data_IF_238642671617
#
_entry.id   IF_238642671617
#
_cell.length_a   1.000
_cell.length_b   1.000
_cell.length_c   1.000
_cell.angle_alpha   90.00
_cell.angle_beta   90.00
_cell.angle_gamma   90.00
#
_symmetry.space_group_name_H-M   'P 1'
#
loop_
_entity.id
_entity.type
_entity.pdbx_description
1 polymer ?
#
# COMPACT_ATOMS: atom_id res chain seq x y z
N UNK A 1 -7.87 81.33 -25.28
CA UNK A 1 -9.22 80.85 -23.62
C UNK A 1 -8.48 78.96 -23.10
N UNK A 2 -8.64 79.02 -24.68
CA UNK A 2 -8.18 77.14 -24.14
C UNK A 2 -6.66 77.11 -23.25
N UNK A 3 -5.93 77.85 -23.67
CA UNK A 3 -4.78 77.19 -22.87
C UNK A 3 -4.83 77.58 -21.39
N UNK A 4 -5.77 78.20 -21.29
CA UNK A 4 -6.06 79.03 -19.87
C UNK A 4 -6.84 78.44 -18.81
N UNK A 5 -7.84 78.05 -19.61
CA UNK A 5 -8.66 76.95 -19.11
C UNK A 5 -8.37 75.27 -18.65
N UNK A 6 -7.26 74.84 -19.69
CA UNK A 6 -6.21 74.02 -19.99
C UNK A 6 -5.29 74.06 -18.08
N UNK A 7 -4.60 74.91 -18.26
CA UNK A 7 -3.59 75.53 -16.96
C UNK A 7 -4.74 75.38 -15.67
N UNK A 8 -5.39 76.32 -15.93
CA UNK A 8 -6.54 76.11 -14.25
C UNK A 8 -7.24 74.85 -13.76
N UNK A 9 -7.57 73.95 -15.30
CA UNK A 9 -7.58 72.09 -14.77
C UNK A 9 -6.66 71.53 -14.26
N UNK A 10 -5.34 71.46 -15.21
CA UNK A 10 -3.97 71.00 -14.70
C UNK A 10 -3.73 71.14 -12.87
N UNK A 11 -4.33 72.66 -13.04
CA UNK A 11 -3.48 72.86 -11.60
C UNK A 11 -4.70 72.73 -10.21
N UNK A 12 -5.87 72.57 -10.84
CA UNK A 12 -7.09 71.98 -9.83
C UNK A 12 -6.87 70.30 -9.96
N UNK A 13 -6.37 69.77 -10.66
CA UNK A 13 -6.87 68.20 -11.14
C UNK A 13 -4.86 67.64 -11.35
N UNK A 14 -4.19 67.87 -10.52
CA UNK A 14 -2.63 67.19 -10.98
C UNK A 14 -2.56 65.87 -11.53
N UNK A 15 -3.45 65.25 -10.69
CA UNK A 15 -3.64 63.91 -12.00
C UNK A 15 -4.05 64.11 -13.59
N UNK A 16 -4.05 65.41 -13.83
CA UNK A 16 -4.12 65.10 -15.22
C UNK A 16 -3.37 65.32 -15.72
N UNK A 17 -2.36 66.15 -15.35
CA UNK A 17 -1.58 67.10 -15.69
C UNK A 17 -0.23 65.81 -15.85
N UNK A 18 0.09 64.63 -14.78
CA UNK A 18 1.04 63.78 -15.19
C UNK A 18 0.26 62.19 -15.68
N UNK A 19 -1.01 62.55 -16.09
CA UNK A 19 -1.94 61.24 -16.28
C UNK A 19 -2.24 60.20 -15.61
N UNK A 20 -1.77 60.25 -14.31
CA UNK A 20 -2.25 59.28 -13.38
C UNK A 20 -3.58 58.59 -13.35
N UNK A 21 -4.54 59.58 -13.89
CA UNK A 21 -6.43 59.30 -13.89
C UNK A 21 -6.56 58.28 -15.15
N UNK A 22 -5.21 57.81 -15.84
CA UNK A 22 -5.42 56.73 -16.94
C UNK A 22 -4.57 55.63 -16.59
N UNK A 23 -4.86 54.36 -16.79
CA UNK A 23 -4.78 53.19 -16.63
C UNK A 23 -3.26 53.13 -17.92
N UNK A 24 -2.05 52.40 -17.33
CA UNK A 24 -0.93 52.83 -17.80
C UNK A 24 -0.56 51.48 -18.10
N UNK A 25 -0.44 50.95 -19.73
CA UNK A 25 0.99 49.95 -19.07
C UNK A 25 2.29 50.09 -18.73
N UNK A 26 2.63 48.82 -18.15
CA UNK A 26 4.18 48.40 -17.28
C UNK A 26 5.44 47.20 -17.48
N UNK A 27 6.17 47.18 -17.72
CA UNK A 27 6.99 46.08 -17.76
C UNK A 27 7.24 45.79 -15.78
N UNK A 28 7.13 44.28 -15.96
CA UNK A 28 8.00 43.73 -14.56
C UNK A 28 9.04 44.05 -14.44
N UNK A 29 9.94 44.45 -14.30
CA UNK A 29 11.47 44.62 -13.69
C UNK A 29 12.16 43.03 -12.64
N UNK A 30 11.57 43.40 -12.06
CA UNK A 30 12.08 42.58 -11.04
C UNK A 30 11.04 42.28 -9.74
N UNK A 31 11.24 40.99 -8.82
CA UNK A 31 10.31 40.14 -7.93
C UNK A 31 10.86 41.27 -6.91
N UNK A 32 9.80 42.07 -6.02
CA UNK A 32 10.19 42.98 -4.90
C UNK A 32 10.18 42.15 -3.49
N UNK A 33 11.28 41.81 -2.91
CA UNK A 33 11.59 41.24 -1.55
C UNK A 33 10.30 39.87 -1.61
N UNK A 34 10.94 39.04 -2.70
CA UNK A 34 9.99 37.56 -2.28
C UNK A 34 9.89 36.96 -1.26
N UNK A 35 8.95 36.94 -0.18
CA UNK A 35 8.95 36.85 1.34
C UNK A 35 9.33 34.94 1.42
N UNK A 36 10.24 35.10 2.09
CA UNK A 36 11.35 33.69 2.76
C UNK A 36 10.16 32.88 3.97
N UNK A 37 9.16 34.15 4.03
CA UNK A 37 7.67 33.79 5.71
C UNK A 37 6.63 33.95 5.09
N UNK A 38 6.22 33.72 6.00
CA UNK A 38 4.67 33.88 5.99
C UNK A 38 4.60 35.57 6.99
N UNK A 39 4.29 36.32 6.72
CA UNK A 39 3.50 37.85 7.42
C UNK A 39 2.73 38.61 6.76
N UNK A 40 2.24 39.83 7.50
CA UNK A 40 1.52 41.23 7.10
C UNK A 40 2.29 41.58 5.78
N UNK A 41 1.14 41.87 5.13
CA UNK A 41 2.01 42.94 3.70
C UNK A 41 0.89 44.01 3.91
N UNK A 42 1.87 45.34 4.05
CA UNK A 42 1.45 46.62 3.66
C UNK A 42 2.56 46.85 3.62
N UNK A 43 1.72 48.83 3.64
CA UNK A 43 2.73 49.78 2.39
C UNK A 43 4.39 49.69 2.76
N UNK A 44 4.97 49.56 3.54
CA UNK A 44 6.17 49.26 4.30
C UNK A 44 6.82 48.34 3.75
N UNK A 45 6.00 46.62 3.66
CA UNK A 45 6.33 45.67 3.27
C UNK A 45 5.86 45.07 2.50
N UNK A 46 5.86 45.52 1.49
CA UNK A 46 4.96 44.84 -0.06
C UNK A 46 5.26 43.21 -0.37
N UNK A 47 4.69 41.91 0.62
CA UNK A 47 5.12 40.83 0.43
C UNK A 47 4.68 40.15 -0.64
N UNK A 48 3.92 40.87 -1.91
CA UNK A 48 3.39 40.53 -3.10
C UNK A 48 3.09 41.55 -3.88
N UNK A 49 4.69 41.72 -4.20
CA UNK A 49 4.83 42.81 -5.08
C UNK A 49 5.78 42.57 -5.88
N UNK A 50 6.62 43.64 -7.39
CA UNK A 50 6.83 43.88 -8.31
C UNK A 50 7.81 44.98 -8.39
N UNK A 51 8.49 45.22 -9.25
CA UNK A 51 9.42 46.19 -9.64
C UNK A 51 8.63 46.69 -11.27
N UNK A 52 8.13 48.14 -11.43
CA UNK A 52 7.56 48.21 -12.69
C UNK A 52 8.41 49.39 -13.60
N UNK A 53 8.68 49.33 -15.00
CA UNK A 53 9.20 50.26 -15.59
C UNK A 53 7.57 50.80 -16.22
N UNK A 54 6.98 52.02 -15.90
CA UNK A 54 6.05 52.25 -17.08
C UNK A 54 6.02 52.41 -18.23
N UNK A 55 5.07 52.08 -19.37
CA UNK A 55 5.28 52.16 -20.77
C UNK A 55 4.91 53.64 -20.88
N UNK A 56 5.37 53.87 -22.32
CA UNK A 56 4.51 55.52 -22.80
C UNK A 56 3.36 54.68 -24.00
N UNK A 57 2.53 56.04 -24.94
CA UNK A 57 1.58 55.08 -25.32
C UNK A 57 1.79 54.29 -26.82
N UNK A 58 3.61 54.64 -27.27
CA UNK A 58 4.11 54.05 -28.34
C UNK A 58 4.40 52.25 -28.16
N UNK A 59 4.43 52.44 -26.61
CA UNK A 59 4.51 50.89 -26.03
C UNK A 59 6.09 50.57 -25.82
N UNK A 60 6.96 52.00 -25.71
CA UNK A 60 8.14 51.84 -25.28
C UNK A 60 8.21 52.07 -24.00
N UNK A 61 9.12 51.97 -23.08
CA UNK A 61 9.77 52.28 -21.94
C UNK A 61 9.92 53.07 -21.75
N UNK A 62 9.00 54.45 -20.71
CA UNK A 62 9.01 55.97 -20.72
C UNK A 62 9.80 55.90 -19.29
N UNK A 63 11.61 56.82 -19.74
CA UNK A 63 12.47 56.72 -19.71
C UNK A 63 12.82 58.02 -18.71
N UNK A 64 11.24 59.03 -18.65
CA UNK A 64 11.33 60.30 -17.63
C UNK A 64 10.51 59.45 -16.50
N UNK A 65 9.64 58.38 -16.20
CA UNK A 65 9.50 58.18 -15.02
C UNK A 65 10.76 57.13 -14.14
N UNK A 66 10.78 57.46 -12.84
CA UNK A 66 11.27 56.65 -12.53
C UNK A 66 10.81 54.49 -12.37
N UNK A 67 11.83 54.27 -11.79
CA UNK A 67 11.21 52.29 -11.70
C UNK A 67 10.16 52.66 -10.26
N UNK A 68 8.65 52.15 -10.74
CA UNK A 68 7.93 51.58 -9.48
C UNK A 68 8.30 50.47 -8.78
N UNK A 69 9.15 50.98 -7.48
CA UNK A 69 9.33 49.71 -6.64
C UNK A 69 8.23 49.21 -5.62
N UNK A 70 8.18 47.90 -5.40
CA UNK A 70 7.45 47.09 -4.36
C UNK A 70 5.76 47.61 -5.16
N UNK A 71 5.33 47.49 -5.89
CA UNK A 71 4.06 47.52 -6.32
C UNK A 71 3.07 46.46 -6.42
N UNK A 72 2.44 46.27 -5.15
CA UNK A 72 1.20 45.49 -5.26
C UNK A 72 0.88 45.16 -6.59
N UNK A 73 0.62 42.97 -6.01
CA UNK A 73 0.37 42.41 -7.34
C UNK A 73 -1.24 42.09 -7.08
N UNK A 74 -2.15 42.39 -7.95
CA UNK A 74 -3.75 41.65 -7.78
C UNK A 74 -3.37 40.47 -6.86
N UNK A 75 -4.50 40.08 -6.46
CA UNK A 75 -4.84 38.62 -5.99
C UNK A 75 -6.28 38.20 -6.66
N UNK A 76 -6.32 37.47 -7.48
CA UNK A 76 -7.48 36.91 -8.10
C UNK A 76 -8.87 36.42 -7.66
N UNK A 77 -7.85 35.80 -6.44
CA UNK A 77 -9.34 35.32 -5.21
C UNK A 77 -8.03 35.50 -3.28
N UNK A 78 -8.79 35.91 -2.93
CA UNK A 78 -7.94 36.05 -1.44
C UNK A 78 -8.69 36.30 -0.27
N UNK A 79 -7.80 36.45 0.84
CA UNK A 79 -8.13 36.73 1.98
C UNK A 79 -7.03 36.37 3.04
N UNK A 80 -7.23 36.52 4.06
CA UNK A 80 -5.90 36.35 5.68
C UNK A 80 -5.72 34.79 4.68
N UNK A 81 -4.36 34.53 4.39
CA UNK A 81 -3.64 33.17 4.21
C UNK A 81 -4.23 32.44 3.07
N UNK A 82 -5.23 33.30 2.04
CA UNK A 82 -5.59 31.98 1.17
C UNK A 82 -5.75 32.78 -0.16
N UNK A 83 -5.16 32.45 -1.28
CA UNK A 83 -5.65 32.40 -2.44
C UNK A 83 -4.79 31.65 -3.80
N UNK A 84 -4.51 32.33 -4.94
CA UNK A 84 -3.42 31.78 -5.44
C UNK A 84 -2.45 32.72 -5.71
N UNK A 85 -1.32 32.20 -5.60
CA UNK A 85 -0.16 32.84 -5.49
C UNK A 85 1.09 33.03 -6.24
N UNK A 86 0.88 33.25 -7.53
CA UNK A 86 2.20 33.37 -8.56
C UNK A 86 2.93 34.64 -9.08
N UNK A 87 4.08 34.98 -8.68
CA UNK A 87 4.60 35.92 -9.71
C UNK A 87 4.76 35.93 -11.22
N UNK A 88 4.78 36.86 -11.76
CA UNK A 88 4.88 36.97 -13.26
C UNK A 88 6.43 37.18 -13.31
N UNK A 89 6.64 36.63 -14.41
CA UNK A 89 8.44 36.49 -14.91
C UNK A 89 8.54 38.22 -15.19
N UNK A 90 9.67 38.68 -15.23
CA UNK A 90 10.55 39.54 -15.43
C UNK A 90 10.24 39.41 -17.27
N UNK A 91 10.03 41.01 -17.19
CA UNK A 91 9.18 41.24 -19.06
C UNK A 91 7.89 41.17 -18.98
N UNK A 92 7.00 40.55 -18.13
CA UNK A 92 5.29 40.52 -18.53
C UNK A 92 5.28 41.98 -18.16
N UNK A 93 3.96 42.21 -19.01
CA UNK A 93 3.11 43.08 -19.32
C UNK A 93 2.40 43.17 -18.15
N UNK A 94 2.03 44.97 -17.68
CA UNK A 94 0.66 44.78 -16.64
C UNK A 94 0.15 46.36 -16.87
N UNK A 95 -1.11 46.16 -16.15
CA UNK A 95 -1.82 47.41 -16.35
C UNK A 95 -0.82 48.11 -14.86
N UNK A 96 -0.89 49.06 -15.01
CA UNK A 96 -0.05 50.17 -13.29
C UNK A 96 -1.81 51.09 -13.38
N UNK A 97 -2.00 51.17 -12.21
CA UNK A 97 -2.91 52.80 -11.95
C UNK A 97 -2.46 52.79 -10.83
N UNK A 98 -3.38 54.15 -10.40
CA UNK A 98 -2.77 55.25 -9.08
C UNK A 98 -4.14 55.30 -8.41
N UNK A 99 -4.35 54.79 -7.33
CA UNK A 99 -5.39 55.34 -6.17
C UNK A 99 -5.38 56.48 -6.08
N UNK A 100 -6.64 56.98 -6.69
CA UNK A 100 -7.29 58.16 -6.11
C UNK A 100 -6.33 59.52 -7.04
N UNK A 101 -6.08 58.49 -8.35
CA UNK A 101 -4.84 59.64 -9.12
C UNK A 101 -3.63 60.04 -8.43
N UNK A 102 -3.44 59.28 -7.22
CA UNK A 102 -1.91 59.58 -6.47
C UNK A 102 -1.16 59.05 -6.67
N UNK A 103 0.08 59.96 -7.20
CA UNK A 103 1.66 58.85 -7.72
C UNK A 103 2.34 58.01 -7.05
N UNK A 104 1.82 57.98 -5.35
CA UNK A 104 2.83 57.45 -4.19
C UNK A 104 1.56 56.76 -3.61
N UNK A 105 0.52 56.16 -4.65
CA UNK A 105 -0.20 54.86 -4.39
C UNK A 105 -0.60 54.04 -5.85
N UNK A 106 0.50 53.58 -6.29
CA UNK A 106 0.42 52.82 -7.09
C UNK A 106 0.30 51.36 -6.71
N UNK A 107 -1.08 50.30 -8.02
CA UNK A 107 -1.38 48.92 -7.82
C UNK A 107 -1.49 48.84 -9.27
N UNK A 108 -1.50 47.00 -9.43
CA UNK A 108 -1.13 46.60 -10.43
C UNK A 108 -2.64 46.02 -10.92
N UNK A 109 -3.27 46.23 -11.58
CA UNK A 109 -5.03 46.10 -11.68
C UNK A 109 -5.01 44.73 -12.30
N UNK A 110 -4.24 44.70 -13.65
CA UNK A 110 -4.35 43.06 -14.12
C UNK A 110 -2.89 43.14 -14.89
N UNK A 111 -2.68 42.04 -14.92
CA UNK A 111 -1.56 40.89 -15.92
C UNK A 111 -2.10 40.97 -16.87
N UNK A 112 -1.02 41.12 -18.03
CA UNK A 112 -1.93 41.09 -19.96
C UNK A 112 -0.78 39.87 -20.02
N UNK A 113 -1.86 39.15 -21.37
CA UNK A 113 -1.19 37.99 -21.66
C UNK A 113 0.05 38.29 -23.00
N UNK A 114 0.15 39.78 -23.39
CA UNK A 114 0.54 39.97 -24.73
C UNK A 114 2.16 39.98 -24.10
N UNK A 115 2.99 38.99 -25.26
CA UNK A 115 4.02 38.27 -25.30
C UNK A 115 4.43 37.68 -24.34
N UNK A 116 3.39 36.36 -24.11
CA UNK A 116 3.61 35.18 -23.00
C UNK A 116 3.33 33.85 -24.21
N UNK A 117 4.02 32.95 -23.62
CA UNK A 117 4.14 31.56 -24.78
C UNK A 117 2.52 31.39 -23.31
N UNK A 118 1.09 31.25 -23.91
CA UNK A 118 0.06 30.58 -22.95
C UNK A 118 -0.01 29.39 -23.36
N UNK A 119 -0.66 28.39 -22.05
CA UNK A 119 -0.71 27.03 -22.71
C UNK A 119 -1.56 26.79 -23.35
N UNK A 120 -2.12 25.46 -23.84
CA UNK A 120 -2.80 25.12 -24.88
C UNK A 120 -4.18 24.70 -23.99
N UNK A 121 -5.16 25.82 -23.89
CA UNK A 121 -7.00 25.84 -23.18
C UNK A 121 -8.13 25.60 -24.76
N UNK A 122 -7.83 24.62 -24.96
CA UNK A 122 -9.36 23.97 -25.53
C UNK A 122 -10.76 25.13 -24.90
N UNK A 123 -11.58 24.99 -25.78
CA UNK A 123 -13.02 25.35 -24.73
C UNK A 123 -13.86 24.74 -24.34
N UNK A 124 -13.53 24.90 -22.70
CA UNK A 124 -14.52 24.15 -21.94
C UNK A 124 -13.28 23.54 -20.85
N UNK A 125 -11.97 23.80 -21.18
CA UNK A 125 -10.95 23.39 -20.39
C UNK A 125 -10.64 24.23 -19.40
N UNK A 126 -9.99 23.62 -18.42
CA UNK A 126 -9.59 24.73 -17.38
C UNK A 126 -8.23 24.11 -16.88
N UNK A 127 -7.36 24.81 -17.31
CA UNK A 127 -5.88 24.40 -17.01
C UNK A 127 -4.91 25.59 -15.41
N UNK A 128 -4.62 24.70 -14.50
CA UNK A 128 -3.50 25.30 -13.40
C UNK A 128 -2.06 24.96 -13.99
N UNK A 129 -1.04 25.42 -14.31
CA UNK A 129 0.34 25.02 -14.81
C UNK A 129 1.41 25.77 -14.69
N UNK A 130 2.46 25.07 -14.10
CA UNK A 130 3.69 25.46 -14.11
C UNK A 130 4.26 25.47 -15.99
N UNK A 131 4.27 24.67 -16.40
CA UNK A 131 4.13 24.17 -17.92
C UNK A 131 3.60 23.07 -18.02
N UNK A 132 3.96 22.39 -19.60
CA UNK A 132 3.19 21.36 -19.80
C UNK A 132 3.38 20.01 -19.24
N UNK A 133 4.69 20.19 -18.69
CA UNK A 133 4.57 18.88 -17.57
C UNK A 133 4.49 18.96 -16.58
N UNK A 134 3.89 19.97 -15.95
CA UNK A 134 3.07 20.04 -14.77
C UNK A 134 2.17 20.99 -14.44
N UNK A 135 1.48 20.38 -14.36
CA UNK A 135 -0.53 20.51 -14.46
C UNK A 135 -1.35 19.82 -13.90
N UNK A 136 -1.92 20.76 -13.18
CA UNK A 136 -3.80 20.49 -13.04
C UNK A 136 -5.01 20.92 -14.13
N UNK A 137 -5.52 20.09 -14.54
CA UNK A 137 -6.51 19.95 -15.79
C UNK A 137 -7.74 19.35 -15.48
N UNK A 138 -8.78 20.34 -16.04
CA UNK A 138 -10.05 19.73 -16.03
C UNK A 138 -10.73 19.86 -17.57
N UNK A 139 -10.79 18.79 -18.04
CA UNK A 139 -11.46 18.88 -19.74
C UNK A 139 -12.83 19.16 -19.59
N UNK A 140 -13.22 19.83 -20.69
CA UNK A 140 -14.82 19.51 -20.98
C UNK A 140 -16.16 18.87 -20.20
N UNK A 141 -15.32 17.83 -20.67
CA UNK A 141 -16.28 16.61 -20.42
C UNK A 141 -16.05 16.34 -18.61
N UNK A 142 -14.87 17.30 -17.62
CA UNK A 142 -14.91 17.38 -16.09
C UNK A 142 -14.23 16.14 -15.91
N UNK A 143 -13.44 15.25 -16.73
CA UNK A 143 -11.94 14.46 -16.42
C UNK A 143 -10.95 15.19 -15.56
N UNK A 144 -10.69 15.09 -14.36
CA UNK A 144 -8.93 15.35 -14.11
C UNK A 144 -7.99 15.02 -14.43
N UNK A 145 -6.73 15.85 -14.41
CA UNK A 145 -5.18 15.21 -14.60
C UNK A 145 -4.75 15.87 -13.68
N UNK A 146 -3.68 15.36 -13.01
CA UNK A 146 -2.69 15.53 -12.02
C UNK A 146 -1.24 15.14 -12.76
N UNK A 147 -0.45 16.32 -13.26
CA UNK A 147 0.84 15.72 -13.93
C UNK A 147 1.71 16.50 -13.05
N UNK A 148 2.97 15.74 -12.86
CA UNK A 148 4.32 16.41 -12.45
C UNK A 148 5.38 15.59 -13.21
N UNK A 149 6.29 15.72 -13.81
CA UNK A 149 7.97 15.07 -13.87
C UNK A 149 8.96 15.67 -12.78
N UNK A 150 8.57 15.49 -11.77
CA UNK A 150 8.87 15.95 -9.93
C UNK A 150 8.42 14.82 -9.43
N UNK A 151 8.33 15.82 -8.11
CA UNK A 151 7.72 14.56 -6.97
C UNK A 151 6.32 15.22 -6.23
N UNK A 152 5.56 14.19 -6.21
CA UNK A 152 4.19 14.87 -5.03
C UNK A 152 4.14 14.02 -3.79
N UNK A 153 3.80 15.18 -3.04
CA UNK A 153 3.79 14.70 -1.75
C UNK A 153 2.70 15.17 -1.15
N UNK A 154 1.32 14.28 -0.45
CA UNK A 154 0.50 14.55 0.19
C UNK A 154 0.81 14.19 2.00
N UNK A 155 0.62 15.43 2.66
CA UNK A 155 0.50 15.72 3.68
C UNK A 155 -0.83 15.62 4.62
N UNK A 156 -1.55 14.73 4.89
CA UNK A 156 -2.48 15.06 5.49
C UNK A 156 -2.95 14.28 7.19
N UNK A 157 -3.78 14.67 7.94
CA UNK A 157 -4.04 13.92 9.47
C UNK A 157 -4.65 12.47 8.91
N UNK A 158 -5.74 12.91 7.88
CA UNK A 158 -6.56 11.90 7.39
C UNK A 158 -6.68 12.24 5.91
N UNK A 159 -6.84 10.83 5.51
CA UNK A 159 -6.73 10.92 3.60
C UNK A 159 -8.07 9.60 3.41
N UNK A 160 -9.16 10.23 2.78
CA UNK A 160 -10.08 9.14 2.02
C UNK A 160 -10.30 9.01 0.48
N UNK A 161 -10.29 7.94 0.06
CA UNK A 161 -10.12 7.81 -1.18
C UNK A 161 -11.60 7.03 -1.40
N UNK A 162 -12.83 7.34 -1.97
CA UNK A 162 -13.77 6.94 -2.17
C UNK A 162 -14.16 7.33 -4.44
N UNK A 163 -14.29 5.37 -4.41
CA UNK A 163 -14.15 5.53 -6.22
C UNK A 163 -14.45 4.33 -6.23
N UNK A 164 -15.68 3.96 -7.41
CA UNK A 164 -16.25 2.93 -7.94
C UNK A 164 -15.04 1.84 -8.16
N UNK A 165 -13.98 2.40 -8.74
CA UNK A 165 -12.99 1.66 -9.34
C UNK A 165 -11.63 2.31 -9.38
N UNK A 166 -10.46 1.76 -8.36
CA UNK A 166 -9.53 2.44 -8.19
C UNK A 166 -8.17 1.19 -9.01
N UNK A 167 -7.19 1.92 -9.98
CA UNK A 167 -6.43 1.21 -10.72
C UNK A 167 -5.05 1.90 -10.65
N UNK A 168 -3.72 1.06 -9.88
CA UNK A 168 -2.60 1.79 -9.51
C UNK A 168 -1.50 0.76 -10.51
N UNK A 169 -0.67 1.18 -10.81
CA UNK A 169 0.65 0.89 -11.57
C UNK A 169 1.47 1.49 -11.19
N UNK A 170 2.89 0.68 -10.42
CA UNK A 170 4.14 1.06 -10.48
C UNK A 170 4.91 0.35 -10.82
N UNK A 171 6.41 0.75 -10.88
CA UNK A 171 7.72 0.20 -11.34
C UNK A 171 8.06 -0.30 -10.12
N UNK A 172 7.71 0.27 -8.97
CA UNK A 172 8.04 -0.05 -7.45
C UNK A 172 7.25 0.61 -6.33
N UNK A 173 6.86 -0.01 -5.33
CA UNK A 173 5.95 0.15 -4.33
C UNK A 173 6.48 -0.32 -2.94
N UNK A 174 6.67 0.53 -1.71
CA UNK A 174 6.95 0.14 -0.44
C UNK A 174 5.80 0.94 0.35
N UNK A 175 5.60 0.16 1.01
CA UNK A 175 4.45 0.69 2.47
C UNK A 175 4.93 0.19 3.57
N UNK A 176 5.29 1.13 4.31
CA UNK A 176 5.54 1.30 5.76
C UNK A 176 4.32 1.61 6.23
N UNK A 177 4.10 1.01 7.70
CA UNK A 177 2.75 1.06 8.25
C UNK A 177 3.28 1.06 10.12
N UNK A 178 3.48 2.13 10.90
CA UNK A 178 3.89 2.16 12.36
C UNK A 178 3.27 1.60 13.36
N UNK A 179 1.90 1.10 12.96
CA UNK A 179 0.95 0.97 13.75
C UNK A 179 0.15 -0.46 13.18
N UNK A 180 -1.04 -0.29 12.66
CA UNK A 180 -1.48 -1.26 12.22
C UNK A 180 -2.39 -1.35 10.99
N UNK A 181 -2.16 -2.48 10.34
CA UNK A 181 -3.12 -2.19 8.57
C UNK A 181 -3.99 -3.22 8.71
N UNK A 182 -4.81 -3.01 8.23
CA UNK A 182 -6.10 -3.77 8.39
C UNK A 182 -6.84 -4.13 6.17
N UNK A 183 -7.31 -5.16 6.09
CA UNK A 183 -7.37 -5.30 4.83
C UNK A 183 -8.75 -5.97 4.83
N UNK A 184 -9.75 -5.55 4.51
CA UNK A 184 -11.30 -5.91 4.52
C UNK A 184 -11.61 -6.18 2.93
N UNK A 185 -11.90 -7.43 2.21
CA UNK A 185 -12.16 -7.52 1.09
C UNK A 185 -13.35 -8.75 1.12
N UNK A 186 -14.89 -7.80 0.72
CA UNK A 186 -16.06 -7.98 0.28
C UNK A 186 -16.19 -9.39 -0.67
N UNK A 187 -15.38 -9.40 -1.15
CA UNK A 187 -15.16 -10.59 -2.55
C UNK A 187 -14.31 -10.87 -2.63
N UNK A 188 -13.57 -11.41 -3.76
CA UNK A 188 -11.84 -11.96 -3.67
C UNK A 188 -10.44 -11.35 -3.64
N UNK A 189 -9.74 -11.97 -2.64
CA UNK A 189 -8.53 -11.39 -2.43
C UNK A 189 -7.84 -12.16 -3.06
N UNK A 190 -6.70 -11.50 -4.07
CA UNK A 190 -5.67 -12.42 -5.10
C UNK A 190 -4.65 -11.90 -5.25
N UNK A 191 -3.21 -12.45 -4.10
CA UNK A 191 -1.66 -12.15 -4.22
C UNK A 191 -1.14 -12.78 -5.01
N UNK A 192 -0.48 -12.72 -6.72
CA UNK A 192 0.19 -13.30 -7.51
C UNK A 192 1.56 -12.46 -6.93
N UNK A 193 2.45 -13.13 -6.93
CA UNK A 193 3.93 -12.84 -7.14
C UNK A 193 5.14 -13.85 -8.10
N UNK A 194 5.80 -13.83 -9.32
CA UNK A 194 6.05 -14.36 -9.96
C UNK A 194 7.56 -15.16 -9.73
N UNK A 195 7.99 -13.50 -8.47
CA UNK A 195 9.13 -14.14 -7.67
C UNK A 195 9.46 -15.42 -6.81
N UNK A 196 8.83 -14.27 -5.40
CA UNK A 196 8.81 -14.87 -4.36
C UNK A 196 7.69 -14.45 -3.92
N UNK A 197 6.60 -15.23 -2.46
CA UNK A 197 6.14 -14.26 -1.84
C UNK A 197 6.48 -14.82 -0.64
N UNK A 198 6.91 -13.70 0.32
CA UNK A 198 7.51 -13.92 1.72
C UNK A 198 6.77 -13.56 2.74
N UNK A 199 6.28 -14.57 3.53
CA UNK A 199 5.43 -13.86 4.96
C UNK A 199 6.07 -14.07 6.39
N UNK A 200 6.30 -13.17 6.91
CA UNK A 200 7.25 -13.13 8.04
C UNK A 200 6.83 -13.05 8.97
N UNK A 201 6.41 -12.84 10.36
CA UNK A 201 6.15 -12.64 11.56
C UNK A 201 7.08 -13.10 12.26
N UNK A 202 7.37 -11.54 13.66
CA UNK A 202 8.30 -11.95 14.65
C UNK A 202 7.08 -12.49 16.07
N UNK A 203 5.91 -12.68 15.57
CA UNK A 203 5.29 -12.97 16.65
C UNK A 203 4.62 -14.19 16.19
N UNK A 204 3.14 -14.52 16.00
CA UNK A 204 2.03 -15.23 15.62
C UNK A 204 1.70 -15.23 14.28
N UNK A 205 1.80 -15.87 13.20
CA UNK A 205 0.67 -16.15 12.35
C UNK A 205 -0.31 -16.94 12.07
N UNK A 206 -1.83 -16.31 11.90
CA UNK A 206 -2.55 -17.44 11.19
C UNK A 206 -3.34 -17.57 10.25
N UNK A 207 -3.13 -18.61 9.78
CA UNK A 207 -3.98 -18.88 8.04
C UNK A 207 -5.19 -19.53 8.22
N UNK A 208 -6.11 -19.48 8.59
CA UNK A 208 -7.07 -19.89 8.45
C UNK A 208 -8.46 -20.08 7.44
N UNK A 209 -9.37 -21.23 6.98
CA UNK A 209 -10.14 -21.12 6.13
C UNK A 209 -11.87 -21.86 6.85
N UNK A 210 -12.70 -21.31 6.35
CA UNK A 210 -13.93 -21.55 6.80
C UNK A 210 -14.27 -23.28 6.25
N UNK A 211 -13.73 -23.08 4.80
CA UNK A 211 -14.03 -24.28 3.73
C UNK A 211 -12.39 -24.92 3.68
N UNK A 212 -11.71 -25.34 2.62
CA UNK A 212 -10.82 -25.69 2.01
C UNK A 212 -9.52 -24.50 2.22
N UNK A 213 -8.27 -24.91 3.15
CA UNK A 213 -7.02 -24.56 2.87
C UNK A 213 -6.54 -25.97 2.45
N UNK A 214 -5.47 -25.15 0.95
CA UNK A 214 -5.09 -25.81 0.04
C UNK A 214 -3.57 -25.13 0.03
N UNK A 215 -2.22 -26.15 0.24
CA UNK A 215 -0.68 -25.71 0.30
C UNK A 215 -0.61 -27.24 -0.62
N UNK A 216 0.38 -26.19 -1.77
CA UNK A 216 0.93 -27.54 -2.86
C UNK A 216 2.23 -26.71 -3.35
N UNK A 217 3.24 -27.73 -3.67
CA UNK A 217 4.18 -27.23 -4.00
C UNK A 217 4.67 -27.67 -5.07
N UNK A 218 5.21 -27.19 -6.21
CA UNK A 218 5.95 -28.38 -7.44
C UNK A 218 7.20 -28.81 -6.80
N UNK A 219 8.01 -28.77 -5.69
CA UNK A 219 9.29 -29.44 -5.54
C UNK A 219 8.88 -29.61 -3.91
N UNK A 220 9.66 -29.39 -3.00
CA UNK A 220 9.75 -29.27 -1.55
C UNK A 220 8.51 -28.37 -0.81
N UNK A 221 7.98 -29.28 0.18
CA UNK A 221 7.40 -28.72 1.12
C UNK A 221 8.36 -28.97 2.62
N UNK A 222 9.17 -27.87 2.97
CA UNK A 222 9.69 -27.94 4.00
C UNK A 222 8.86 -27.82 5.49
N UNK A 223 8.60 -28.33 6.26
CA UNK A 223 8.01 -28.06 7.22
C UNK A 223 9.05 -28.26 8.83
N UNK A 224 8.84 -27.62 9.86
CA UNK A 224 10.27 -27.62 10.78
C UNK A 224 9.47 -26.91 11.89
N UNK A 225 9.46 -27.64 12.67
CA UNK A 225 8.46 -27.00 14.24
C UNK A 225 9.46 -27.13 15.47
N UNK A 226 10.28 -26.31 15.83
CA UNK A 226 11.09 -26.37 16.95
C UNK A 226 10.46 -26.80 18.20
N UNK A 227 9.34 -26.89 18.81
CA UNK A 227 9.26 -27.61 19.96
C UNK A 227 7.55 -28.53 19.79
N UNK A 228 6.64 -28.49 19.77
CA UNK A 228 5.48 -29.28 19.38
C UNK A 228 4.58 -29.13 18.28
N UNK A 229 4.89 -29.95 17.59
CA UNK A 229 3.89 -29.90 16.26
C UNK A 229 2.72 -31.03 16.72
N UNK A 230 1.24 -30.13 16.27
CA UNK A 230 0.22 -30.70 16.97
C UNK A 230 -0.72 -30.48 15.72
N UNK A 231 -1.44 -31.74 14.83
CA UNK A 231 -2.16 -32.33 14.09
C UNK A 231 -3.36 -33.03 14.37
N UNK A 232 -4.79 -32.40 14.38
CA UNK A 232 -5.70 -33.12 14.90
C UNK A 232 -6.50 -32.72 13.11
N UNK A 233 -6.60 -34.61 12.93
CA UNK A 233 -8.15 -34.50 11.98
C UNK A 233 -8.85 -35.32 12.64
N UNK A 234 -10.77 -34.57 11.83
CA UNK A 234 -11.74 -35.20 12.65
C UNK A 234 -12.01 -36.07 11.68
N UNK A 235 -11.45 -36.18 10.68
CA UNK A 235 -11.65 -37.59 9.80
C UNK A 235 -11.02 -38.40 9.57
N UNK A 236 -10.41 -38.49 8.26
CA UNK A 236 -9.81 -39.42 7.96
C UNK A 236 -7.70 -38.63 7.41
N UNK A 237 -7.40 -39.33 8.08
CA UNK A 237 -5.05 -39.09 7.26
C UNK A 237 -4.99 -39.81 6.98
N UNK A 238 -5.26 -39.50 5.22
CA UNK A 238 -4.72 -40.11 4.29
C UNK A 238 -3.05 -39.86 3.89
N UNK A 239 -2.17 -40.63 4.13
CA UNK A 239 -1.04 -40.17 3.69
C UNK A 239 -0.42 -40.87 2.85
N UNK A 240 0.02 -40.75 1.24
CA UNK A 240 0.72 -41.48 0.32
C UNK A 240 2.36 -41.10 0.18
N UNK A 241 2.72 -42.14 0.45
CA UNK A 241 4.21 -41.69 0.17
C UNK A 241 4.81 -43.01 -0.86
N UNK A 242 5.41 -42.71 -1.75
CA UNK A 242 5.96 -43.27 -2.76
C UNK A 242 7.01 -43.70 -2.56
N UNK A 243 8.22 -42.50 -1.54
CA UNK A 243 9.20 -42.93 -1.29
C UNK A 243 9.59 -43.84 -0.22
N UNK A 244 10.35 -42.88 0.41
CA UNK A 244 10.43 -43.73 2.11
C UNK A 244 9.59 -42.53 3.35
N UNK A 245 9.19 -43.53 3.77
CA UNK A 245 8.46 -43.24 5.23
C UNK A 245 9.10 -42.96 6.27
N UNK A 246 10.38 -42.34 7.24
CA UNK A 246 11.01 -42.29 8.18
C UNK A 246 10.16 -41.56 9.07
N UNK A 247 10.42 -41.79 10.35
CA UNK A 247 10.01 -41.47 11.67
C UNK A 247 10.83 -41.94 12.46
N UNK A 248 11.86 -41.35 13.35
CA UNK A 248 12.84 -41.40 14.21
C UNK A 248 12.76 -40.47 15.34
N UNK A 249 12.54 -41.34 16.66
CA UNK A 249 12.36 -41.01 17.69
C UNK A 249 13.43 -41.04 18.64
N UNK A 250 13.89 -40.26 19.35
CA UNK A 250 14.92 -40.42 20.65
C UNK A 250 14.82 -41.26 22.14
N UNK A 251 13.30 -41.61 22.35
CA UNK A 251 12.45 -41.53 23.30
C UNK A 251 11.62 -42.65 22.99
N UNK A 252 10.44 -42.44 22.27
CA UNK A 252 9.39 -43.67 21.92
C UNK A 252 8.38 -43.30 20.81
N UNK A 253 7.58 -44.19 20.31
CA UNK A 253 7.00 -43.77 19.13
C UNK A 253 5.67 -44.56 19.57
N UNK A 254 4.26 -44.16 19.90
CA UNK A 254 2.92 -44.59 20.75
C UNK A 254 2.40 -44.71 19.07
N UNK A 255 2.01 -45.73 18.66
CA UNK A 255 1.18 -45.87 17.51
C UNK A 255 0.00 -46.96 18.65
N UNK A 256 -1.34 -46.20 18.27
CA UNK A 256 -2.32 -46.73 19.00
C UNK A 256 -3.79 -46.42 18.33
N UNK A 257 -4.60 -47.65 18.12
CA UNK A 257 -5.92 -47.68 17.47
C UNK A 257 -6.37 -48.69 18.29
N UNK A 258 -7.97 -48.85 17.75
CA UNK A 258 -8.70 -49.86 18.68
C UNK A 258 -8.07 -51.28 17.51
N UNK A 259 -8.23 -51.25 16.51
CA UNK A 259 -7.71 -52.13 15.86
C UNK A 259 -6.24 -51.83 14.65
N UNK A 260 -5.67 -52.43 14.61
CA UNK A 260 -4.43 -51.44 13.41
C UNK A 260 -3.63 -52.73 12.82
N UNK A 261 -3.33 -52.29 11.54
CA UNK A 261 -2.88 -52.92 10.49
C UNK A 261 -1.53 -52.50 10.08
N UNK A 262 -0.70 -53.16 10.55
CA UNK A 262 1.08 -53.09 9.83
C UNK A 262 1.37 -54.14 8.81
N UNK A 263 1.50 -53.73 7.74
CA UNK A 263 2.23 -54.38 6.61
C UNK A 263 1.49 -54.28 5.13
N UNK A 264 1.29 -55.09 4.59
CA UNK A 264 0.77 -55.02 2.91
C UNK A 264 -0.60 -55.36 2.96
N UNK A 265 -1.40 -54.77 2.09
CA UNK A 265 -2.52 -55.10 2.08
C UNK A 265 -3.10 -56.69 2.35
N UNK A 266 -2.39 -57.79 1.65
CA UNK A 266 -3.13 -58.85 2.27
C UNK A 266 -2.34 -59.57 3.43
N UNK A 267 -1.25 -58.66 4.51
CA UNK A 267 -0.76 -59.45 5.27
C UNK A 267 -0.30 -58.56 6.53
N UNK A 268 -1.34 -58.30 7.49
CA UNK A 268 -1.49 -57.75 9.08
C UNK A 268 -0.23 -58.49 9.88
N UNK A 269 0.73 -57.91 10.34
CA UNK A 269 1.98 -58.22 11.10
C UNK A 269 1.00 -59.01 12.19
N UNK A 270 -0.04 -58.42 13.01
CA UNK A 270 -0.85 -58.19 14.05
C UNK A 270 -1.37 -59.94 13.98
N UNK A 271 -1.80 -60.28 12.97
CA UNK A 271 -2.90 -61.71 12.49
C UNK A 271 -1.58 -62.44 13.12
N UNK A 272 -0.70 -62.53 12.25
CA UNK A 272 0.55 -63.57 12.06
C UNK A 272 0.94 -63.40 13.33
N UNK A 273 0.90 -62.61 14.37
CA UNK A 273 1.57 -63.21 15.50
C UNK A 273 0.09 -63.57 16.20
N UNK A 274 -1.00 -63.66 16.09
CA UNK A 274 -2.19 -64.15 16.68
C UNK A 274 -2.10 -65.81 15.96
N UNK A 275 -1.88 -65.87 14.76
CA UNK A 275 -1.46 -66.97 14.25
C UNK A 275 -0.50 -67.99 15.09
N UNK A 276 0.42 -67.31 15.40
CA UNK A 276 1.88 -68.29 15.53
C UNK A 276 1.34 -68.39 17.57
N UNK A 277 0.57 -67.63 17.75
CA UNK A 277 0.15 -67.71 19.42
C UNK A 277 -1.00 -69.21 19.68
N UNK A 278 -2.07 -69.18 18.74
CA UNK A 278 -2.64 -70.36 18.44
C UNK A 278 -1.98 -71.21 17.87
N UNK A 279 -0.90 -71.52 17.16
CA UNK A 279 0.34 -72.88 16.97
C UNK A 279 0.60 -72.89 18.34
N UNK A 280 1.09 -71.85 19.07
CA UNK A 280 2.42 -72.22 20.14
C UNK A 280 0.91 -73.10 21.00
N UNK A 281 -0.17 -72.28 21.34
CA UNK A 281 -1.61 -72.84 22.02
C UNK A 281 -1.32 -74.53 21.87
N UNK A 282 -1.59 -74.97 20.46
CA UNK A 282 -1.89 -76.35 19.81
C UNK A 282 -0.73 -76.94 20.40
N UNK A 283 0.70 -76.63 20.08
CA UNK A 283 1.97 -77.05 20.11
C UNK A 283 2.05 -77.59 21.92
N UNK A 284 1.58 -76.52 22.70
CA UNK A 284 2.03 -76.91 24.36
C UNK A 284 0.59 -78.06 24.47
N UNK A 285 -0.42 -78.16 23.88
CA UNK A 285 -1.01 -78.75 24.26
C UNK A 285 -0.78 -80.12 23.69
N UNK A 286 -0.50 -80.33 22.58
CA UNK A 286 -0.03 -81.66 21.94
C UNK A 286 0.95 -82.61 22.42
N UNK A 287 2.05 -81.73 23.31
CA UNK A 287 3.04 -82.09 23.87
C UNK A 287 2.76 -82.15 25.38
N UNK A 288 1.28 -81.93 26.15
CA UNK A 288 0.88 -82.36 27.48
C UNK A 288 0.51 -83.82 27.18
N UNK A 289 -0.06 -83.91 25.77
CA UNK A 289 -0.91 -85.16 25.55
C UNK A 289 -0.27 -86.06 25.41
N UNK A 290 1.25 -86.19 24.93
CA UNK A 290 2.38 -86.99 24.27
C UNK A 290 2.32 -88.17 25.00
N UNK A 291 2.27 -89.42 24.55
CA UNK A 291 2.76 -90.94 24.98
C UNK A 291 3.79 -91.34 24.00
N UNK A 292 4.15 -92.43 24.79
CA UNK A 292 4.58 -93.39 23.98
C UNK A 292 4.32 -94.98 24.28
N UNK A 293 3.42 -95.31 23.69
CA UNK A 293 2.00 -96.24 23.73
C UNK A 293 1.54 -96.49 25.06
N UNK A 294 1.47 -97.33 25.93
CA UNK A 294 0.97 -97.24 27.24
C UNK A 294 2.08 -96.52 28.11
N UNK A 295 2.36 -95.71 28.25
CA UNK A 295 3.55 -95.53 28.95
C UNK A 295 2.04 -93.69 29.48
N UNK A 296 2.68 -93.33 30.78
CA UNK A 296 2.30 -92.49 31.48
C UNK A 296 2.39 -91.17 30.59
N UNK A 297 1.41 -89.72 31.05
CA UNK A 297 1.72 -88.72 30.41
C UNK A 297 3.12 -88.37 30.64
N UNK A 298 3.81 -87.43 30.06
CA UNK A 298 4.49 -87.10 30.43
C UNK A 298 5.13 -86.34 31.65
N UNK A 299 6.24 -86.21 32.46
CA UNK A 299 5.95 -85.52 33.62
C UNK A 299 6.31 -84.25 33.98
N UNK A 300 5.84 -83.66 33.14
CA UNK A 300 5.86 -82.01 32.98
C UNK A 300 4.50 -81.73 32.24
N UNK A 301 3.67 -82.40 31.87
CA UNK A 301 2.21 -82.31 31.02
C UNK A 301 1.44 -81.04 31.62
N UNK A 302 2.00 -80.82 33.37
CA UNK A 302 1.02 -79.80 33.58
C UNK A 302 2.02 -78.50 33.51
N UNK A 303 3.26 -78.56 33.17
CA UNK A 303 3.51 -77.20 32.71
C UNK A 303 3.34 -76.84 31.26
N UNK A 304 3.43 -77.54 30.32
CA UNK A 304 2.78 -77.42 28.98
C UNK A 304 1.30 -77.08 28.87
N UNK A 305 0.57 -77.69 30.08
CA UNK A 305 -0.86 -77.17 29.61
C UNK A 305 -1.35 -75.89 30.03
N UNK A 306 0.12 -75.43 31.36
CA UNK A 306 -0.09 -73.70 31.57
C UNK A 306 0.45 -72.94 30.82
N UNK A 307 1.65 -73.16 30.00
CA UNK A 307 1.64 -72.87 28.67
C UNK A 307 0.97 -72.39 27.48
N UNK A 308 0.21 -73.39 27.24
CA UNK A 308 -1.00 -73.41 26.62
C UNK A 308 -1.77 -72.40 26.51
N UNK A 309 -2.53 -72.31 28.25
CA UNK A 309 -3.23 -71.15 28.40
C UNK A 309 -3.12 -69.84 28.30
N UNK A 310 -1.56 -69.71 28.99
CA UNK A 310 -0.90 -68.28 28.59
C UNK A 310 -0.63 -68.04 27.26
N UNK A 311 -0.58 -69.04 26.29
CA UNK A 311 -0.71 -68.66 24.73
C UNK A 311 -2.15 -68.08 24.26
N UNK A 312 -3.38 -68.51 25.14
CA UNK A 312 -4.55 -68.14 24.92
C UNK A 312 -5.06 -66.64 25.26
N UNK A 313 -4.57 -66.19 26.60
CA UNK A 313 -4.68 -65.22 26.84
C UNK A 313 -3.84 -64.13 26.42
N UNK A 314 -2.86 -64.53 26.00
CA UNK A 314 -1.92 -63.48 25.20
C UNK A 314 -2.66 -63.04 23.58
N UNK A 315 -3.06 -64.66 23.14
CA UNK A 315 -3.62 -64.40 22.01
C UNK A 315 -5.17 -63.48 21.99
N UNK A 316 -5.88 -63.75 22.88
CA UNK A 316 -7.26 -63.00 23.01
C UNK A 316 -7.43 -61.24 23.32
N UNK A 317 -5.87 -61.42 23.83
CA UNK A 317 -5.29 -59.78 23.92
C UNK A 317 -5.15 -59.33 22.92
N UNK A 318 -4.82 -59.70 21.83
CA UNK A 318 -3.71 -58.92 20.44
C UNK A 318 -4.91 -59.16 19.66
N UNK A 319 -5.73 -60.01 19.77
CA UNK A 319 -7.08 -60.35 18.63
C UNK A 319 -7.97 -59.10 19.15
N UNK A 320 -7.91 -58.29 20.43
CA UNK A 320 -9.05 -57.36 20.62
C UNK A 320 -8.70 -56.11 19.33
N UNK A 321 -7.16 -56.16 19.30
CA UNK A 321 -6.56 -55.09 18.50
C UNK A 321 -5.81 -54.87 17.27
N UNK A 322 -5.84 -56.06 16.79
CA UNK A 322 -5.46 -56.61 15.43
C UNK A 322 -6.84 -56.18 14.49
N UNK A 323 -6.98 -55.63 13.33
CA UNK A 323 -7.68 -55.13 12.29
C UNK A 323 -7.65 -56.30 11.68
#
# INVERSE_FOLDING_TARGET
MDDAIKRSVERQFPELTGGYHLPRFAKVVAVADAPASAGLCDDFRPRFSVDLQVMGPDGEIDTALPVLAGVPLPMPVGGDEMGFFAFPEEGTSVVVCFAYGLPHKPYIQTILPHGLTLPKVPKGDQVWQHSDTVQQRVDADGNWLRKTDGKIQDQAIEREVDAMSNAERFQSHTRTVDDHSTESVGGVKKIEALGALKLLSGGSASLAAVDDLHQATGRDLNLVVGQKHNATVGGDMVERIQGLRKSITSESQHLQAPKNWVGSEAVNIFQVVCDLLDLVQEMNAQLAAHTHGVSPVPNNESTFTVGATRATLLANKLKLVTA
#
